data_IF_941369442140
#
_entry.id   IF_941369442140
#
_cell.length_a   1.000
_cell.length_b   1.000
_cell.length_c   1.000
_cell.angle_alpha   90.00
_cell.angle_beta   90.00
_cell.angle_gamma   90.00
#
_symmetry.space_group_name_H-M   'P 1'
#
loop_
_entity.id
_entity.type
_entity.pdbx_description
1 polymer ?
#
# COMPACT_ATOMS: atom_id res chain seq x y z
N UNK A 1 5.46 42.62 -3.85
CA UNK A 1 5.66 40.84 -3.66
C UNK A 1 4.61 40.39 -5.41
N UNK A 2 5.71 40.05 -6.25
CA UNK A 2 4.97 39.65 -7.47
C UNK A 2 4.51 38.23 -7.58
N UNK A 3 3.18 38.03 -8.31
CA UNK A 3 2.63 37.03 -8.73
C UNK A 3 3.26 35.76 -8.78
N UNK A 4 4.44 35.99 -9.65
CA UNK A 4 5.70 35.46 -10.34
C UNK A 4 6.19 34.56 -9.00
N UNK A 5 6.25 35.20 -8.13
CA UNK A 5 7.35 34.16 -6.96
C UNK A 5 6.21 33.43 -6.66
N UNK A 6 5.06 33.75 -6.15
CA UNK A 6 3.93 33.39 -5.62
C UNK A 6 3.62 32.07 -6.31
N UNK A 7 3.95 32.08 -7.60
CA UNK A 7 3.46 30.83 -8.74
C UNK A 7 4.69 29.85 -8.73
N UNK A 8 6.11 30.48 -8.72
CA UNK A 8 7.14 29.53 -9.10
C UNK A 8 6.86 28.62 -7.57
N UNK A 9 6.64 29.41 -6.00
CA UNK A 9 6.81 29.03 -5.04
C UNK A 9 5.33 27.53 -5.09
N UNK A 10 4.53 27.48 -5.53
CA UNK A 10 3.45 26.60 -5.94
C UNK A 10 4.30 25.60 -6.57
N UNK A 11 4.88 25.54 -7.84
CA UNK A 11 5.47 24.66 -8.74
C UNK A 11 6.35 23.94 -8.28
N UNK A 12 7.02 24.75 -7.47
CA UNK A 12 8.08 24.21 -6.46
C UNK A 12 7.60 23.09 -5.47
N UNK A 13 6.51 23.51 -4.67
CA UNK A 13 5.54 23.03 -3.58
C UNK A 13 4.83 21.51 -4.78
N UNK A 14 4.50 21.67 -5.82
CA UNK A 14 3.55 20.09 -6.32
C UNK A 14 4.78 19.27 -6.70
N UNK A 15 5.91 20.35 -6.90
CA UNK A 15 6.80 18.76 -7.70
C UNK A 15 7.78 18.06 -6.51
N UNK A 16 7.99 18.70 -5.20
CA UNK A 16 7.99 18.30 -3.95
C UNK A 16 7.06 16.98 -3.76
N UNK A 17 5.76 17.64 -3.37
CA UNK A 17 4.92 16.35 -3.07
C UNK A 17 4.65 15.40 -4.08
N UNK A 18 4.80 15.44 -5.34
CA UNK A 18 5.24 14.30 -6.66
C UNK A 18 6.54 13.43 -6.15
N UNK A 19 7.35 14.15 -5.70
CA UNK A 19 8.69 13.73 -5.30
C UNK A 19 8.71 12.74 -3.97
N UNK A 20 7.72 13.24 -3.16
CA UNK A 20 7.42 12.64 -1.67
C UNK A 20 6.74 11.36 -2.33
N UNK A 21 5.42 11.14 -3.04
CA UNK A 21 4.29 10.29 -3.44
C UNK A 21 4.75 9.14 -3.92
N UNK A 22 6.14 9.11 -4.80
CA UNK A 22 7.01 8.84 -5.56
C UNK A 22 7.74 7.71 -4.95
N UNK A 23 7.84 8.45 -3.81
CA UNK A 23 9.16 7.02 -3.10
C UNK A 23 7.55 6.47 -1.88
N UNK A 24 6.86 6.22 -1.62
CA UNK A 24 5.83 5.64 -1.23
C UNK A 24 5.95 4.55 -2.12
N UNK A 25 6.22 3.16 -1.69
CA UNK A 25 6.23 2.13 -2.65
C UNK A 25 5.51 0.99 -1.53
N UNK A 26 4.55 -0.36 -2.85
CA UNK A 26 4.26 -1.41 -1.66
C UNK A 26 4.68 -2.60 -2.75
N UNK A 27 5.04 -4.24 -2.18
CA UNK A 27 4.96 -5.14 -2.80
C UNK A 27 4.33 -5.94 -2.14
N UNK A 28 4.64 -7.13 -2.66
CA UNK A 28 3.98 -8.74 -1.67
C UNK A 28 4.74 -9.36 -1.75
N UNK A 29 5.51 -10.66 -1.29
CA UNK A 29 6.26 -11.93 -1.41
C UNK A 29 5.53 -12.30 -0.03
N UNK A 30 6.76 -13.67 -0.49
CA UNK A 30 6.31 -14.51 0.81
C UNK A 30 7.83 -14.41 2.10
N UNK A 31 7.50 -14.68 3.06
CA UNK A 31 8.83 -14.91 4.28
C UNK A 31 9.08 -15.99 3.79
N UNK A 32 10.39 -16.45 4.64
CA UNK A 32 11.69 -17.39 4.54
C UNK A 32 10.49 -19.04 5.27
N UNK A 33 9.01 -18.85 5.98
CA UNK A 33 8.75 -19.97 6.06
C UNK A 33 7.07 -20.14 5.04
N UNK A 34 7.39 -19.52 3.96
CA UNK A 34 5.83 -19.30 3.06
C UNK A 34 4.66 -18.62 3.64
N UNK A 35 4.88 -17.88 4.54
CA UNK A 35 3.78 -17.00 5.03
C UNK A 35 3.52 -16.13 4.32
N UNK A 36 2.53 -15.23 3.14
CA UNK A 36 1.97 -14.41 2.54
C UNK A 36 2.19 -13.09 3.29
N UNK A 37 3.12 -11.71 2.70
CA UNK A 37 3.56 -10.81 3.33
C UNK A 37 3.20 -9.88 2.56
N UNK A 38 2.53 -8.58 2.91
CA UNK A 38 2.30 -6.99 1.82
C UNK A 38 3.47 -6.11 2.75
N UNK A 39 3.90 -5.40 2.09
CA UNK A 39 4.86 -3.97 2.38
C UNK A 39 4.07 -3.37 2.07
N UNK A 40 4.35 -1.87 2.69
CA UNK A 40 3.96 -0.86 2.90
C UNK A 40 5.30 0.41 3.04
N UNK A 41 5.70 0.88 2.29
CA UNK A 41 6.82 1.38 2.41
C UNK A 41 6.97 2.59 2.32
N UNK A 42 7.90 3.99 3.00
CA UNK A 42 7.76 5.46 2.94
C UNK A 42 9.43 5.56 2.79
N UNK A 43 10.07 5.77 1.85
CA UNK A 43 11.45 6.41 1.31
C UNK A 43 11.75 7.67 1.04
N UNK A 44 10.70 8.30 1.54
CA UNK A 44 10.99 9.80 1.92
C UNK A 44 11.25 9.85 3.01
N UNK A 45 12.35 11.35 2.82
CA UNK A 45 12.81 11.64 4.36
C UNK A 45 11.46 12.72 5.54
N UNK A 46 10.82 12.54 4.33
CA UNK A 46 9.37 13.53 5.61
C UNK A 46 8.28 12.33 5.27
N UNK A 47 7.88 12.01 6.89
CA UNK A 47 6.58 11.39 7.19
C UNK A 47 5.63 11.19 6.04
N UNK A 48 4.75 10.40 6.21
CA UNK A 48 3.47 10.38 5.48
C UNK A 48 2.40 9.72 6.25
N UNK A 49 1.11 10.42 6.80
CA UNK A 49 0.07 10.21 7.01
C UNK A 49 -0.88 9.47 6.43
N UNK A 50 -2.29 9.60 7.28
CA UNK A 50 -3.67 8.85 7.03
C UNK A 50 -3.62 8.03 5.83
N UNK A 51 -1.89 6.81 5.93
CA UNK A 51 -2.34 6.04 5.54
C UNK A 51 -3.56 4.73 5.19
N UNK A 52 -4.04 4.30 4.40
CA UNK A 52 -5.06 3.65 4.23
C UNK A 52 -4.35 2.34 3.11
N UNK A 53 -4.87 1.35 2.91
CA UNK A 53 -4.28 -0.05 2.34
C UNK A 53 -6.03 -0.66 2.25
N UNK A 54 -6.01 -0.19 0.65
CA UNK A 54 -7.41 -1.66 0.01
C UNK A 54 -6.41 -2.55 -0.29
N UNK A 55 -6.62 -4.04 0.44
CA UNK A 55 -6.06 -5.23 0.04
C UNK A 55 -7.34 -6.33 0.10
N UNK A 56 -6.74 -7.15 -0.78
CA UNK A 56 -7.30 -8.64 -1.03
C UNK A 56 -6.76 -10.34 -0.58
N UNK A 57 -6.80 -10.35 0.06
CA UNK A 57 -6.65 -12.19 0.55
C UNK A 57 -7.29 -13.53 -0.12
N UNK A 58 -6.85 -14.34 -0.32
CA UNK A 58 -7.93 -15.79 -1.04
C UNK A 58 -6.38 -16.58 -1.45
N UNK A 59 -7.05 -17.64 -1.84
CA UNK A 59 -6.48 -18.50 -2.61
C UNK A 59 -5.66 -18.83 -3.73
N UNK A 60 -4.52 -18.62 -4.00
CA UNK A 60 -3.76 -18.49 -5.36
C UNK A 60 -4.48 -19.40 -6.38
N UNK A 61 -4.89 -18.78 -7.40
CA UNK A 61 -4.87 -19.41 -8.79
C UNK A 61 -3.46 -20.55 -9.16
N UNK A 62 -3.43 -21.44 -9.40
CA UNK A 62 -2.50 -22.49 -9.69
C UNK A 62 -1.43 -21.88 -10.08
N UNK A 63 -1.03 -20.88 -10.38
CA UNK A 63 -0.12 -20.11 -10.50
C UNK A 63 0.30 -18.70 -9.34
N UNK A 64 1.32 -18.42 -8.80
CA UNK A 64 1.30 -17.47 -7.94
C UNK A 64 1.20 -16.09 -9.26
N UNK A 65 1.34 -15.97 -9.96
CA UNK A 65 1.19 -15.05 -11.14
C UNK A 65 0.44 -14.39 -11.68
N UNK A 66 -0.62 -15.26 -11.15
CA UNK A 66 -2.12 -14.95 -11.39
C UNK A 66 -2.90 -14.24 -10.63
N UNK A 67 -3.50 -13.01 -10.84
CA UNK A 67 -3.99 -12.46 -9.81
C UNK A 67 -5.05 -12.71 -8.89
N UNK A 68 -5.62 -12.35 -7.33
CA UNK A 68 -6.37 -12.68 -7.20
C UNK A 68 -7.83 -12.26 -7.76
N UNK A 69 -8.36 -14.24 -7.74
CA UNK A 69 -9.78 -14.02 -8.40
C UNK A 69 -10.64 -13.02 -7.82
N UNK A 70 -11.81 -12.72 -8.71
CA UNK A 70 -13.17 -11.59 -8.09
C UNK A 70 -13.42 -11.93 -6.59
N UNK A 71 -13.24 -13.89 -6.36
CA UNK A 71 -14.08 -13.94 -5.09
C UNK A 71 -13.12 -13.76 -3.98
N UNK A 72 -11.76 -13.61 -4.03
CA UNK A 72 -10.66 -12.91 -3.21
C UNK A 72 -11.58 -11.83 -1.88
N UNK A 73 -11.64 -12.10 -0.66
CA UNK A 73 -11.72 -11.27 0.38
C UNK A 73 -11.02 -10.03 0.15
N UNK A 74 -12.14 -8.77 0.31
CA UNK A 74 -11.40 -7.46 0.31
C UNK A 74 -11.08 -6.74 1.85
N UNK A 75 -10.78 -6.40 2.51
CA UNK A 75 -10.00 -5.31 3.46
C UNK A 75 -9.52 -4.04 3.21
N UNK A 76 -9.94 -3.13 4.51
CA UNK A 76 -9.42 -2.18 4.23
C UNK A 76 -8.39 -2.41 5.87
N UNK A 77 -7.25 -1.33 5.74
CA UNK A 77 -6.14 -1.57 6.77
C UNK A 77 -6.30 -0.04 6.92
N UNK A 78 -6.09 0.19 8.16
CA UNK A 78 -5.86 1.90 8.26
C UNK A 78 -4.49 1.47 8.86
N UNK A 79 -3.26 2.02 8.57
CA UNK A 79 -2.00 1.72 9.19
C UNK A 79 -1.37 3.41 10.22
N UNK A 80 -2.42 4.54 9.51
CA UNK A 80 -1.95 5.74 10.27
C UNK A 80 -0.81 6.57 9.28
N UNK A 81 0.19 6.50 10.66
CA UNK A 81 1.34 7.49 10.10
C UNK A 81 2.31 6.34 9.98
N UNK A 82 3.39 6.76 9.08
CA UNK A 82 3.98 5.88 8.22
C UNK A 82 5.49 7.06 8.77
N UNK A 83 6.57 6.59 9.56
CA UNK A 83 7.84 7.67 9.66
C UNK A 83 8.44 7.41 8.08
N UNK A 84 9.55 8.15 7.93
CA UNK A 84 10.73 8.57 7.09
C UNK A 84 11.27 7.46 7.19
N UNK A 85 11.60 6.27 5.55
CA UNK A 85 12.73 5.51 5.73
C UNK A 85 11.69 4.47 7.12
N UNK A 86 10.64 3.96 6.88
CA UNK A 86 10.37 2.77 7.42
C UNK A 86 9.43 1.99 6.55
N UNK A 87 9.37 0.73 6.29
CA UNK A 87 9.06 -0.46 5.84
C UNK A 87 8.28 -1.39 6.99
N UNK A 88 6.92 -1.31 6.94
CA UNK A 88 5.85 -1.71 7.52
C UNK A 88 5.25 -2.72 6.95
N UNK A 89 5.96 -4.27 7.47
CA UNK A 89 5.47 -5.13 6.51
C UNK A 89 4.31 -5.86 7.67
N UNK A 90 3.18 -6.49 6.66
CA UNK A 90 2.12 -7.44 7.51
C UNK A 90 1.73 -8.57 7.20
N UNK A 91 1.75 -9.55 7.61
CA UNK A 91 1.15 -10.91 7.22
C UNK A 91 -0.32 -11.23 7.66
N UNK A 92 -0.69 -12.31 6.88
CA UNK A 92 -1.76 -12.70 7.40
C UNK A 92 -2.00 -13.02 8.18
N UNK A 93 -1.44 -13.88 9.15
CA UNK A 93 -1.75 -14.05 10.66
C UNK A 93 -1.89 -13.01 11.64
N UNK A 94 -1.35 -11.90 11.00
CA UNK A 94 -1.02 -10.64 12.27
C UNK A 94 -2.52 -9.77 11.91
N UNK A 95 -3.29 -9.75 10.44
CA UNK A 95 -4.77 -9.44 10.29
C UNK A 95 -5.60 -9.54 11.08
N UNK A 96 -6.33 -8.73 11.91
CA UNK A 96 -7.73 -9.02 12.68
C UNK A 96 -8.44 -8.11 12.68
N UNK A 97 -10.30 -8.79 12.12
CA UNK A 97 -11.05 -8.08 12.13
C UNK A 97 -11.32 -6.78 13.19
N UNK A 98 -10.89 -5.55 13.03
CA UNK A 98 -11.19 -4.48 13.41
C UNK A 98 -12.20 -4.65 14.84
N UNK A 99 -13.29 -5.06 15.09
CA UNK A 99 -14.22 -5.13 15.22
C UNK A 99 -14.41 -6.09 16.28
N UNK A 100 -14.29 -7.20 16.02
CA UNK A 100 -14.14 -8.74 16.54
C UNK A 100 -12.62 -8.90 17.27
N UNK A 101 -11.91 -8.56 17.10
CA UNK A 101 -10.24 -8.78 17.03
C UNK A 101 -9.63 -10.32 16.75
N UNK A 102 -10.59 -10.83 16.67
CA UNK A 102 -10.69 -11.91 15.85
C UNK A 102 -9.77 -12.27 14.35
N UNK A 103 -8.75 -13.31 14.21
CA UNK A 103 -7.88 -13.26 13.13
C UNK A 103 -8.61 -13.04 11.71
N UNK A 104 -8.48 -12.52 10.81
CA UNK A 104 -9.34 -12.48 9.50
C UNK A 104 -8.97 -13.80 8.48
N UNK A 105 -8.12 -14.17 8.95
CA UNK A 105 -7.40 -14.92 7.58
C UNK A 105 -6.47 -15.99 8.36
N UNK A 106 -7.06 -17.33 8.91
CA UNK A 106 -6.54 -18.44 8.83
C UNK A 106 -6.02 -19.35 8.16
N UNK A 107 -5.00 -20.30 8.70
CA UNK A 107 -4.52 -21.22 7.99
C UNK A 107 -4.56 -21.86 5.99
N UNK A 108 -5.67 -21.07 5.87
CA UNK A 108 -5.37 -21.29 4.09
C UNK A 108 -5.48 -20.17 3.46
N UNK A 109 -4.79 -18.81 3.90
CA UNK A 109 -4.56 -17.73 3.18
C UNK A 109 -2.92 -18.03 2.69
N UNK A 110 -2.89 -17.96 1.07
CA UNK A 110 -1.85 -18.43 0.39
C UNK A 110 -1.37 -17.31 -0.47
N UNK A 111 -2.21 -16.47 -0.44
CA UNK A 111 -1.57 -15.14 -1.04
C UNK A 111 -2.77 -13.77 -0.42
N UNK A 112 -1.79 -13.07 -0.49
CA UNK A 112 -1.78 -11.06 0.03
C UNK A 112 -1.44 -10.13 -1.51
N UNK A 113 -2.87 -9.28 -1.25
CA UNK A 113 -2.53 -8.84 -2.55
C UNK A 113 -2.68 -6.89 -2.37
N UNK A 114 -1.76 -6.19 -2.28
CA UNK A 114 -2.12 -4.40 -2.30
C UNK A 114 -2.71 -4.31 -3.58
N UNK A 115 -4.25 -3.93 -3.12
CA UNK A 115 -4.93 -3.19 -4.64
C UNK A 115 -4.12 -1.82 -4.67
N UNK A 116 -4.42 -0.71 -3.75
CA UNK A 116 -3.79 0.46 -4.03
C UNK A 116 -3.60 0.95 -2.16
N UNK A 117 -2.88 1.74 -1.96
CA UNK A 117 -2.45 2.86 -1.23
C UNK A 117 -2.91 3.85 -0.91
N UNK A 118 -3.29 4.52 -0.40
CA UNK A 118 -3.67 6.22 -0.08
C UNK A 118 -3.04 6.78 1.10
N UNK A 119 -2.51 8.20 1.13
CA UNK A 119 -1.98 8.59 2.03
C UNK A 119 -1.80 10.11 1.58
N UNK A 120 -1.26 10.78 3.06
CA UNK A 120 -1.25 11.84 2.82
C UNK A 120 0.05 12.54 3.08
N UNK A 121 0.92 13.85 1.85
CA UNK A 121 2.04 13.84 2.31
C UNK A 121 2.33 14.72 3.16
N UNK A 122 3.85 15.27 3.60
CA UNK A 122 3.75 15.81 4.47
C UNK A 122 3.56 17.52 4.67
N UNK A 123 2.76 18.21 3.19
CA UNK A 123 2.12 18.70 3.07
C UNK A 123 0.61 19.02 3.45
N UNK A 124 -0.16 17.82 3.27
CA UNK A 124 -0.95 17.66 3.74
C UNK A 124 -1.83 17.18 2.30
N UNK A 125 -1.06 16.96 1.20
CA UNK A 125 -2.05 16.44 -0.34
C UNK A 125 -1.99 15.12 0.10
N UNK A 126 -2.83 14.75 -0.80
CA UNK A 126 -3.39 13.26 -1.23
C UNK A 126 -3.44 12.85 -2.17
N UNK A 127 -2.84 11.50 -2.14
CA UNK A 127 -2.08 10.50 -2.80
C UNK A 127 -2.39 9.25 -3.28
N UNK A 128 -3.01 8.74 -4.52
CA UNK A 128 -3.36 7.69 -4.28
C UNK A 128 -1.78 6.77 -5.44
N UNK A 129 -1.51 5.41 -4.53
CA UNK A 129 -0.42 4.56 -5.38
C UNK A 129 -1.42 2.61 -5.80
N UNK A 130 -1.59 3.02 -7.14
CA UNK A 130 -2.00 1.61 -7.81
C UNK A 130 -0.87 0.76 -8.05
N UNK A 131 -0.83 -0.49 -8.14
CA UNK A 131 -0.20 -1.10 -8.80
C UNK A 131 0.32 -0.26 -10.26
N UNK A 132 0.00 -0.01 -11.13
CA UNK A 132 -0.18 0.92 -12.43
C UNK A 132 0.84 1.77 -12.22
N UNK A 133 0.58 2.56 -11.17
CA UNK A 133 1.66 3.47 -10.82
C UNK A 133 3.15 3.08 -10.62
N UNK A 134 3.51 1.97 -9.65
CA UNK A 134 4.55 1.41 -9.69
C UNK A 134 4.87 0.80 -10.91
N UNK A 135 4.69 0.13 -11.83
CA UNK A 135 4.81 -0.34 -12.97
C UNK A 135 5.10 0.79 -13.91
N UNK A 136 4.67 2.10 -14.03
CA UNK A 136 4.41 3.07 -14.84
C UNK A 136 6.00 3.81 -14.34
N UNK A 137 6.49 3.38 -13.39
CA UNK A 137 7.91 4.22 -12.94
C UNK A 137 8.78 3.32 -13.94
N UNK A 138 8.47 1.96 -14.48
CA UNK A 138 9.75 0.84 -15.14
C UNK A 138 9.26 0.92 -16.54
N UNK A 139 8.13 1.00 -16.86
CA UNK A 139 7.89 0.76 -18.63
C UNK A 139 6.57 1.31 -18.67
N UNK A 140 6.78 2.18 -19.68
CA UNK A 140 5.12 3.00 -20.42
C UNK A 140 4.27 2.56 -21.31
N UNK A 141 4.14 1.19 -21.15
CA UNK A 141 3.07 0.15 -22.31
C UNK A 141 2.43 -0.65 -21.53
N UNK A 142 2.64 -0.62 -19.92
CA UNK A 142 1.53 -1.71 -19.70
C UNK A 142 0.26 -0.99 -19.04
N UNK A 143 -1.35 -0.78 -19.93
CA UNK A 143 -2.48 -0.77 -19.75
C UNK A 143 -3.28 -2.39 -19.22
N UNK A 144 -3.33 -1.88 -17.66
CA UNK A 144 -4.38 -3.07 -17.52
C UNK A 144 -5.40 -2.56 -16.38
N UNK A 145 -6.62 -2.18 -17.47
CA UNK A 145 -8.18 -1.50 -16.67
C UNK A 145 -8.66 -2.45 -15.37
N UNK A 146 -8.65 -2.26 -14.10
CA UNK A 146 -9.19 -3.09 -13.50
C UNK A 146 -10.54 -2.31 -13.06
N UNK A 147 -11.64 -2.65 -14.35
CA UNK A 147 -13.15 -2.31 -13.80
C UNK A 147 -13.76 -2.86 -13.02
N UNK A 148 -14.17 -2.31 -11.82
CA UNK A 148 -14.74 -2.99 -10.58
C UNK A 148 -16.51 -3.22 -10.82
N UNK A 149 -16.50 -4.40 -10.95
CA UNK A 149 -18.16 -4.69 -11.72
C UNK A 149 -18.83 -4.42 -9.61
N UNK A 150 -19.99 -3.58 -9.49
CA UNK A 150 -20.44 -3.11 -8.46
C UNK A 150 -21.45 -4.49 -8.17
N UNK A 151 -21.99 -5.24 -8.94
CA UNK A 151 -22.76 -6.33 -8.48
C UNK A 151 -22.30 -7.67 -7.96
N UNK A 152 -21.20 -7.39 -7.35
CA UNK A 152 -20.82 -9.04 -6.43
C UNK A 152 -19.45 -7.92 -5.78
N UNK A 153 -20.34 -7.20 -4.33
CA UNK A 153 -19.27 -6.65 -3.78
C UNK A 153 -18.60 -8.11 -2.58
N UNK A 154 -17.79 -8.89 -2.93
CA UNK A 154 -17.26 -10.00 -1.71
C UNK A 154 -17.23 -9.06 -0.16
N UNK A 155 -17.56 -9.36 0.77
CA UNK A 155 -17.15 -8.49 1.87
C UNK A 155 -16.04 -7.76 2.22
N UNK A 156 -16.54 -6.43 2.76
CA UNK A 156 -15.44 -5.55 2.44
C UNK A 156 -15.11 -5.41 4.21
N UNK A 157 -14.02 -5.91 4.49
CA UNK A 157 -13.88 -6.01 6.02
C UNK A 157 -13.11 -4.96 6.78
N UNK A 158 -12.93 -4.24 7.68
CA UNK A 158 -11.92 -3.38 8.82
C UNK A 158 -11.16 -4.22 9.25
N UNK A 159 -9.99 -4.56 8.83
CA UNK A 159 -8.88 -5.00 9.21
C UNK A 159 -8.06 -4.00 10.13
N UNK A 160 -7.26 -4.81 11.01
CA UNK A 160 -6.17 -4.07 11.94
C UNK A 160 -5.41 -4.87 12.36
N UNK A 161 -4.27 -4.55 12.43
CA UNK A 161 -3.04 -5.37 12.98
C UNK A 161 -2.20 -5.94 14.14
N UNK A 162 -2.09 -6.87 14.19
CA UNK A 162 -1.77 -6.68 15.80
C UNK A 162 -0.60 -6.68 15.52
N UNK A 163 -0.18 -6.08 16.29
CA UNK A 163 1.59 -4.99 16.66
C UNK A 163 2.56 -5.86 15.86
N UNK A 164 2.68 -5.22 15.10
CA UNK A 164 4.02 -5.49 14.26
C UNK A 164 4.82 -3.96 14.59
N UNK A 165 6.36 -4.38 14.55
CA UNK A 165 7.04 -2.74 14.89
C UNK A 165 7.75 -2.74 13.20
N UNK A 166 7.32 -1.12 13.23
CA UNK A 166 7.88 -0.80 11.47
C UNK A 166 9.41 -1.28 11.53
N UNK A 167 10.04 -1.82 10.54
CA UNK A 167 11.34 -1.96 10.71
C UNK A 167 12.13 -0.39 9.43
N UNK A 168 13.29 -0.25 10.17
CA UNK A 168 13.90 0.69 8.96
C UNK A 168 14.36 0.27 8.02
N UNK A 169 13.75 0.84 7.06
CA UNK A 169 13.80 0.78 5.10
C UNK A 169 15.81 0.62 4.93
N UNK A 170 16.16 -1.06 4.61
CA UNK A 170 17.49 -0.99 4.77
C UNK A 170 18.10 -0.12 3.39
N UNK A 171 17.36 0.00 2.09
CA UNK A 171 17.56 1.14 1.44
C UNK A 171 18.02 2.51 1.71
N UNK A 172 17.50 2.64 3.12
CA UNK A 172 18.14 4.05 3.04
C UNK A 172 19.06 4.22 4.22
N UNK A 173 19.44 3.10 4.16
CA UNK A 173 21.51 2.93 4.86
C UNK A 173 22.60 3.25 3.91
N UNK A 174 22.09 3.59 3.02
CA UNK A 174 22.79 4.15 1.51
C UNK A 174 22.99 5.46 1.29
N UNK A 175 22.81 6.23 2.36
CA UNK A 175 22.71 7.59 2.00
C UNK A 175 24.36 8.37 2.70
#
# INVERSE_FOLDING_TARGET
MSSNELDQAKDEAADRARSQATRVTFWNDDAADGIPQMHVMNRSADPVSDVVVLARAGVPRTDKTTPLGPQSDKFILAIGNIAPCTDFTITADALVNKNSKQVLFSEHVVALEVVFVSFDDSGGAEWVRTVKDLLKADDPSVNATVQVEPDKIPQLFLASVRVQQPQRAASCDSA
#
